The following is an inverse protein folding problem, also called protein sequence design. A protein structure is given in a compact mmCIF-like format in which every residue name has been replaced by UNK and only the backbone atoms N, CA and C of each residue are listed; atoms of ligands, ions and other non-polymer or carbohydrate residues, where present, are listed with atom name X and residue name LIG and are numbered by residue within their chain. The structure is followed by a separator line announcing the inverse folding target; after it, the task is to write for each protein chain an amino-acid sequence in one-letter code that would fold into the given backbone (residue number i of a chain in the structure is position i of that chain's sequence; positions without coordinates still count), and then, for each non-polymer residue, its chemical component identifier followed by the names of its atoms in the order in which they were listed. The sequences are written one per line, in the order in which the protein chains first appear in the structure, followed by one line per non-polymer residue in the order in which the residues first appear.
data_IF_180096710614
#
_entry.id   IF_180096710614
#
_cell.length_a   1.000
_cell.length_b   1.000
_cell.length_c   1.000
_cell.angle_alpha   90.00
_cell.angle_beta   90.00
_cell.angle_gamma   90.00
#
_symmetry.space_group_name_H-M   'P 1'
#
loop_
_entity.id
_entity.type
_entity.pdbx_description
1 polymer ?
#
# COMPACT_ATOMS: atom_id res chain seq x y z
N UNK A 1 -6.57 -21.01 16.30
CA UNK A 1 -6.30 -21.12 18.06
C UNK A 1 -5.38 -19.57 17.52
N UNK A 2 -4.40 -19.48 16.80
CA UNK A 2 -3.38 -18.09 17.23
C UNK A 2 -4.64 -17.07 16.39
N UNK A 3 -5.44 -16.84 15.72
CA UNK A 3 -6.29 -15.71 15.63
C UNK A 3 -7.55 -15.40 16.30
N UNK A 4 -7.88 -16.85 17.15
CA UNK A 4 -8.78 -16.55 18.35
C UNK A 4 -8.31 -15.86 19.31
N UNK A 5 -7.26 -15.91 20.17
CA UNK A 5 -6.54 -15.81 20.86
C UNK A 5 -6.17 -13.77 20.37
N UNK A 6 -6.02 -13.48 19.34
CA UNK A 6 -5.61 -12.63 18.90
C UNK A 6 -7.29 -11.57 19.11
N UNK A 7 -8.08 -12.41 18.12
CA UNK A 7 -9.39 -11.63 18.05
C UNK A 7 -9.83 -11.39 19.59
N UNK A 8 -9.77 -11.97 20.64
CA UNK A 8 -10.20 -12.25 22.09
C UNK A 8 -9.42 -10.85 22.81
N UNK A 9 -8.28 -10.34 22.15
CA UNK A 9 -7.84 -9.37 22.82
C UNK A 9 -7.99 -7.80 22.21
N UNK A 10 -8.53 -7.85 20.77
CA UNK A 10 -8.78 -6.54 20.56
C UNK A 10 -10.56 -6.44 19.97
N UNK A 11 -11.31 -7.86 20.13
CA UNK A 11 -12.69 -7.09 19.77
C UNK A 11 -13.47 -6.53 21.24
N UNK A 12 -12.86 -6.63 22.07
CA UNK A 12 -13.64 -5.48 23.03
C UNK A 12 -13.66 -4.01 22.85
N UNK A 13 -11.98 -4.17 22.52
CA UNK A 13 -11.60 -2.26 21.89
C UNK A 13 -12.37 -2.35 20.97
N UNK A 14 -13.03 -2.94 19.95
CA UNK A 14 -13.99 -2.95 18.90
C UNK A 14 -15.05 -2.48 19.08
N UNK A 15 -15.62 -3.65 19.73
CA UNK A 15 -17.22 -3.26 20.57
C UNK A 15 -16.91 -1.77 21.06
N UNK A 16 -16.07 -1.64 21.85
CA UNK A 16 -16.18 0.13 22.78
C UNK A 16 -15.71 1.12 21.68
N UNK A 17 -15.18 0.88 20.21
CA UNK A 17 -15.00 2.24 19.63
C UNK A 17 -16.30 2.07 18.42
N UNK A 18 -16.82 1.20 18.33
CA UNK A 18 -18.49 1.56 17.59
C UNK A 18 -19.53 2.25 18.34
N UNK A 19 -19.48 2.15 19.85
CA UNK A 19 -20.51 3.36 20.08
C UNK A 19 -20.08 4.71 20.03
N UNK A 20 -18.83 5.03 19.26
CA UNK A 20 -18.90 6.38 18.74
C UNK A 20 -19.13 6.54 17.15
N UNK A 21 -19.90 5.66 16.75
CA UNK A 21 -19.89 5.39 15.20
C UNK A 21 -21.90 5.69 15.45
N UNK A 22 -22.04 6.33 14.69
CA UNK A 22 -24.45 6.29 13.99
C UNK A 22 -24.22 5.02 13.83
N UNK A 23 -23.84 3.87 14.09
CA UNK A 23 -24.53 2.63 13.32
C UNK A 23 -24.90 1.91 14.82
N UNK A 24 -25.96 0.68 14.49
CA UNK A 24 -26.47 -0.23 14.92
C UNK A 24 -25.95 -1.73 14.60
N UNK A 25 -24.27 -2.28 15.57
CA UNK A 25 -23.97 -3.13 15.05
C UNK A 25 -25.00 -4.53 15.63
N UNK A 26 -24.68 -5.36 14.54
CA UNK A 26 -26.08 -6.83 14.45
C UNK A 26 -25.02 -7.58 14.66
N UNK A 27 -23.75 -7.81 13.96
CA UNK A 27 -22.60 -8.28 13.61
C UNK A 27 -21.18 -7.69 13.57
N UNK A 28 -20.18 -8.35 13.75
CA UNK A 28 -19.01 -7.91 14.20
C UNK A 28 -17.73 -9.43 14.17
N UNK A 29 -17.30 -9.25 12.79
CA UNK A 29 -16.14 -10.20 12.64
C UNK A 29 -14.60 -9.73 12.16
N UNK A 30 -13.89 -10.63 12.80
CA UNK A 30 -12.33 -10.40 12.24
C UNK A 30 -11.70 -10.82 10.83
N UNK A 31 -11.24 -9.43 10.10
CA UNK A 31 -11.15 -9.67 8.57
C UNK A 31 -9.78 -9.83 8.61
N UNK A 32 -9.13 -9.07 9.45
CA UNK A 32 -7.26 -9.48 9.40
C UNK A 32 -6.68 -8.68 10.35
N UNK A 33 -5.79 -9.57 10.46
CA UNK A 33 -5.01 -9.01 11.31
C UNK A 33 -3.29 -8.83 10.88
N UNK A 34 -2.84 -7.63 10.29
CA UNK A 34 -2.02 -7.87 9.89
C UNK A 34 -1.43 -6.64 10.81
N UNK A 35 -0.60 -5.35 10.13
CA UNK A 35 -0.37 -4.17 10.85
C UNK A 35 -1.86 -3.45 11.66
N UNK A 36 -2.63 -2.78 10.97
CA UNK A 36 -3.79 -2.97 11.61
C UNK A 36 -4.76 -4.18 12.12
N UNK A 37 -6.20 -4.37 12.66
CA UNK A 37 -6.77 -4.89 13.33
C UNK A 37 -8.16 -4.37 12.33
N UNK A 38 -8.35 -5.37 11.86
CA UNK A 38 -9.64 -5.31 10.32
C UNK A 38 -10.85 -5.86 11.04
N UNK A 39 -12.14 -5.67 11.02
CA UNK A 39 -13.70 -6.18 11.43
C UNK A 39 -14.41 -5.86 9.85
N UNK A 40 -15.46 -6.56 9.93
CA UNK A 40 -16.33 -6.45 9.13
C UNK A 40 -17.48 -6.32 10.26
N UNK A 41 -18.10 -5.14 9.77
CA UNK A 41 -19.35 -4.77 10.98
C UNK A 41 -20.55 -4.74 9.73
N UNK A 42 -22.05 -5.44 10.41
CA UNK A 42 -23.05 -5.20 9.83
C UNK A 42 -24.23 -4.64 10.33
N UNK A 43 -24.40 -3.57 9.91
CA UNK A 43 -25.63 -2.32 10.48
C UNK A 43 -27.17 -3.64 11.07
N UNK A 44 -27.70 -2.91 11.76
CA UNK A 44 -28.63 -4.27 12.28
C UNK A 44 -30.06 -3.22 11.98
N UNK A 45 -29.83 -2.09 11.15
CA UNK A 45 -30.84 -1.17 10.98
C UNK A 45 -31.05 -1.70 9.40
N UNK A 46 -30.15 -1.60 8.58
CA UNK A 46 -30.39 -2.12 7.30
C UNK A 46 -29.75 -3.05 6.27
N UNK A 47 -28.70 -3.70 7.53
CA UNK A 47 -27.82 -4.65 6.99
C UNK A 47 -26.81 -4.75 5.80
N UNK A 48 -26.30 -3.30 5.94
CA UNK A 48 -25.22 -2.72 5.38
C UNK A 48 -23.89 -2.88 5.90
N UNK A 49 -23.12 -3.68 5.31
CA UNK A 49 -21.80 -3.97 5.85
C UNK A 49 -20.41 -2.70 5.40
N UNK A 50 -19.56 -2.58 6.67
CA UNK A 50 -18.82 -1.60 6.99
C UNK A 50 -17.39 -2.15 7.56
N UNK A 51 -16.60 -1.41 7.46
CA UNK A 51 -15.01 -1.90 7.76
C UNK A 51 -14.66 -1.33 9.09
N UNK A 52 -14.65 -1.62 10.53
CA UNK A 52 -13.92 -1.28 11.05
C UNK A 52 -12.17 -1.28 11.72
N UNK A 53 -11.59 -0.47 11.40
CA UNK A 53 -9.94 -0.76 11.27
C UNK A 53 -9.71 -0.01 12.57
N UNK A 54 -8.94 -0.76 13.72
CA UNK A 54 -7.67 -0.55 14.52
C UNK A 54 -6.30 0.02 14.26
N UNK A 55 -6.10 1.36 13.79
CA UNK A 55 -5.05 1.62 13.86
C UNK A 55 -3.59 1.02 14.46
N UNK A 56 -2.60 0.88 14.13
CA UNK A 56 -1.50 0.41 14.68
C UNK A 56 -0.36 1.48 15.57
N UNK A 57 -0.13 1.08 16.56
CA UNK A 57 0.05 2.49 17.26
C UNK A 57 1.59 2.81 16.74
N UNK A 58 2.00 4.42 16.42
CA UNK A 58 3.22 4.59 16.73
C UNK A 58 3.59 4.32 14.73
N UNK A 59 2.46 3.89 13.61
CA UNK A 59 2.68 4.32 12.42
C UNK A 59 2.35 5.61 11.97
N UNK A 60 1.42 5.95 12.29
CA UNK A 60 0.73 7.39 11.94
C UNK A 60 0.21 8.00 13.23
N UNK A 61 0.68 9.69 13.14
CA UNK A 61 -0.21 10.28 14.07
C UNK A 61 -1.82 10.44 13.56
N UNK A 62 -2.18 11.21 14.43
CA UNK A 62 -3.41 11.59 13.70
C UNK A 62 -3.47 12.06 12.76
N UNK A 63 -3.04 13.51 13.04
CA UNK A 63 -2.84 14.52 11.78
C UNK A 63 -2.35 13.50 10.41
N UNK A 64 -1.68 12.59 10.13
CA UNK A 64 -1.58 11.64 9.39
C UNK A 64 -2.79 10.38 8.75
N UNK A 65 -2.94 10.16 9.97
CA UNK A 65 -4.79 9.44 9.66
C UNK A 65 -6.05 10.16 8.95
N UNK A 66 -5.62 11.40 9.51
CA UNK A 66 -7.08 12.23 9.06
C UNK A 66 -6.01 12.62 7.53
N UNK A 67 -5.33 12.98 7.23
CA UNK A 67 -4.86 13.49 6.09
C UNK A 67 -5.19 12.40 4.69
N UNK A 68 -5.07 11.12 5.39
CA UNK A 68 -5.43 10.31 4.65
C UNK A 68 -7.00 10.28 3.82
N UNK A 69 -7.77 10.67 4.98
CA UNK A 69 -9.13 10.93 4.50
C UNK A 69 -9.50 11.85 3.81
N UNK A 70 -8.43 12.87 3.93
CA UNK A 70 -9.02 14.19 3.26
C UNK A 70 -8.34 13.63 1.60
N UNK A 71 -7.46 13.40 1.87
CA UNK A 71 -7.02 12.49 0.13
C UNK A 71 -7.71 11.98 -0.64
N UNK A 72 -8.53 10.89 -0.03
CA UNK A 72 -9.34 9.96 0.07
C UNK A 72 -10.83 10.89 -0.56
N UNK A 73 -10.97 11.60 0.25
CA UNK A 73 -11.88 12.34 -0.09
C UNK A 73 -12.42 13.27 -1.04
N UNK A 74 -10.68 13.67 -1.88
CA UNK A 74 -10.67 14.71 -2.79
C UNK A 74 -10.40 13.38 -4.02
N UNK A 75 -10.21 12.70 -3.98
CA UNK A 75 -10.13 11.44 -5.18
C UNK A 75 -11.43 10.90 -5.37
N UNK A 76 -12.00 10.63 -4.25
CA UNK A 76 -14.21 10.54 -4.82
C UNK A 76 -14.89 11.60 -5.14
N UNK A 77 -14.09 13.04 -4.54
CA UNK A 77 -14.39 14.46 -5.15
C UNK A 77 -14.47 14.50 -7.08
N UNK A 78 -12.71 14.01 -7.17
CA UNK A 78 -12.49 13.55 -8.49
C UNK A 78 -13.10 12.67 -9.61
N UNK A 79 -14.60 11.80 -8.44
CA UNK A 79 -14.99 10.54 -9.17
C UNK A 79 -13.92 9.31 -9.03
N UNK A 80 -12.74 9.38 -8.70
CA UNK A 80 -12.29 8.16 -8.17
C UNK A 80 -13.00 7.26 -7.03
N UNK A 81 -12.89 6.43 -7.29
CA UNK A 81 -13.90 5.16 -6.42
C UNK A 81 -12.66 4.90 -5.37
N UNK A 82 -13.32 5.39 -4.02
CA UNK A 82 -12.90 5.04 -2.32
C UNK A 82 -13.64 4.53 -1.48
N UNK A 83 -12.80 4.33 -0.51
CA UNK A 83 -13.80 3.53 0.91
C UNK A 83 -14.26 5.27 1.03
N UNK A 84 -15.71 5.47 1.32
CA UNK A 84 -15.91 6.59 2.52
C UNK A 84 -16.25 6.27 3.70
N UNK A 85 -15.56 7.33 4.50
CA UNK A 85 -15.47 7.16 5.94
C UNK A 85 -16.88 7.83 6.66
N UNK A 86 -16.99 6.59 7.27
CA UNK A 86 -18.24 7.23 8.41
C UNK A 86 -17.81 7.91 9.55
N UNK A 87 -18.24 9.04 9.45
CA UNK A 87 -17.84 10.17 10.50
C UNK A 87 -18.50 9.21 11.84
N UNK A 88 -17.83 9.97 13.09
CA UNK A 88 -18.36 9.52 14.60
C UNK A 88 -19.56 10.47 14.70
N UNK A 89 -20.24 10.35 15.73
CA UNK A 89 -21.23 11.68 16.46
C UNK A 89 -20.67 12.82 16.49
N UNK A 90 -19.53 13.09 17.28
CA UNK A 90 -18.79 14.07 16.84
C UNK A 90 -18.05 14.63 15.75
N UNK A 91 -18.40 14.51 14.81
CA UNK A 91 -17.71 14.51 13.05
C UNK A 91 -16.62 14.61 13.07
N UNK A 92 -15.92 13.71 13.93
CA UNK A 92 -14.45 12.95 13.58
C UNK A 92 -14.18 11.78 13.08
N UNK A 93 -13.57 11.81 12.32
CA UNK A 93 -12.68 10.21 10.84
C UNK A 93 -12.39 9.09 12.21
N UNK A 94 -11.90 9.33 13.69
CA UNK A 94 -11.44 8.31 14.32
C UNK A 94 -11.86 8.79 15.80
N UNK A 95 -11.72 7.43 16.49
CA UNK A 95 -11.98 7.33 18.09
C UNK A 95 -10.88 6.70 18.57
N UNK A 96 -10.22 7.24 19.71
CA UNK A 96 -9.12 6.24 20.14
C UNK A 96 -9.87 5.44 21.46
N UNK A 97 -9.13 4.26 21.18
CA UNK A 97 -9.53 3.11 22.43
C UNK A 97 -8.28 2.46 22.68
N UNK A 98 -8.79 2.36 24.29
CA UNK A 98 -7.96 1.68 24.78
C UNK A 98 -7.62 -0.01 25.07
N UNK A 99 -6.33 -0.35 24.46
CA UNK A 99 -6.38 -2.07 24.54
C UNK A 99 -6.06 -3.03 26.13
N UNK A 100 -7.56 -3.80 26.25
CA UNK A 100 -7.32 -4.54 27.38
C UNK A 100 -5.95 -4.95 27.89
N UNK A 101 -5.61 -4.51 28.96
CA UNK A 101 -4.98 -4.79 30.19
C UNK A 101 -3.01 -4.58 29.45
N UNK A 102 -3.04 -3.93 28.35
CA UNK A 102 -1.67 -3.49 27.96
C UNK A 102 -1.23 -2.52 27.84
N UNK A 103 -2.01 -1.24 28.13
CA UNK A 103 -1.25 -0.12 28.08
C UNK A 103 -1.39 0.69 26.88
N UNK A 104 -1.74 -0.30 25.71
CA UNK A 104 -1.71 0.35 24.55
C UNK A 104 -2.97 1.10 24.10
N UNK A 105 -3.11 1.99 23.32
CA UNK A 105 -3.89 3.03 22.63
C UNK A 105 -4.16 2.97 21.37
N UNK A 106 -5.36 2.31 20.27
CA UNK A 106 -5.25 2.56 19.08
C UNK A 106 -6.16 3.82 18.58
N UNK A 107 -6.27 3.97 17.53
CA UNK A 107 -6.81 5.16 16.48
C UNK A 107 -8.09 4.25 16.05
N UNK A 108 -9.47 3.93 16.58
CA UNK A 108 -10.54 3.65 15.58
C UNK A 108 -11.16 4.28 14.46
N UNK A 109 -11.26 3.60 13.46
CA UNK A 109 -11.56 4.48 12.43
C UNK A 109 -12.73 3.74 11.07
N UNK A 110 -13.90 3.86 10.85
CA UNK A 110 -15.08 3.71 9.89
C UNK A 110 -14.83 4.05 8.58
N UNK A 111 -15.14 2.91 7.98
CA UNK A 111 -15.60 3.03 6.47
C UNK A 111 -16.81 2.24 5.89
N UNK A 112 -16.80 2.94 5.07
CA UNK A 112 -17.91 1.92 4.23
C UNK A 112 -17.39 0.07 3.79
N UNK A 113 -18.23 -0.47 3.91
CA UNK A 113 -17.38 -1.77 2.96
C UNK A 113 -17.77 -1.53 1.55
N UNK A 114 -16.67 -2.21 0.58
CA UNK A 114 -16.67 -1.92 -0.81
C UNK A 114 -16.69 -3.27 -1.55
N UNK A 115 -17.73 -3.65 -2.01
CA UNK A 115 -17.92 -5.13 -2.58
C UNK A 115 -16.98 -5.59 -3.82
N UNK A 116 -16.48 -6.24 -3.73
CA UNK A 116 -15.41 -7.22 -5.07
C UNK A 116 -14.88 -8.00 -4.58
N UNK A 117 -14.15 -8.78 -5.42
CA UNK A 117 -12.81 -9.42 -5.34
C UNK A 117 -11.53 -8.78 -5.33
N UNK A 118 -10.92 -9.05 -4.45
CA UNK A 118 -9.36 -8.49 -4.79
C UNK A 118 -9.21 -9.23 -6.06
N UNK A 119 -8.24 -8.69 -6.37
CA UNK A 119 -7.30 -9.22 -7.88
C UNK A 119 -6.69 -10.31 -7.68
N UNK A 120 -5.66 -10.52 -6.80
CA UNK A 120 -5.11 -11.09 -6.38
C UNK A 120 -5.89 -12.87 -6.24
N UNK A 121 -6.58 -12.50 -5.55
CA UNK A 121 -7.67 -13.85 -5.55
C UNK A 121 -8.56 -14.07 -6.73
N UNK A 122 -9.14 -13.28 -7.56
CA UNK A 122 -9.54 -13.42 -8.68
C UNK A 122 -9.16 -14.04 -9.61
N UNK A 123 -7.57 -13.34 -9.91
CA UNK A 123 -6.85 -13.99 -11.09
C UNK A 123 -6.03 -15.15 -10.17
N UNK A 124 -5.99 -15.54 -8.79
CA UNK A 124 -5.80 -16.97 -8.60
C UNK A 124 -4.52 -17.32 -8.92
N UNK A 125 -3.72 -18.97 -8.64
CA UNK A 125 -2.96 -19.55 -9.72
C UNK A 125 -2.99 -19.76 -11.05
N UNK A 126 -4.32 -19.88 -10.96
CA UNK A 126 -4.91 -20.35 -12.75
C UNK A 126 -5.21 -19.86 -13.86
N UNK A 127 -5.33 -18.33 -13.40
CA UNK A 127 -5.42 -17.38 -14.28
C UNK A 127 -4.11 -17.83 -15.54
N UNK A 128 -5.02 -17.07 -16.95
CA UNK A 128 -4.41 -16.93 -18.22
C UNK A 128 -3.81 -15.75 -18.27
N UNK A 129 -2.93 -16.04 -19.29
CA UNK A 129 -2.26 -14.55 -19.03
C UNK A 129 -2.61 -13.58 -19.53
N UNK A 130 -3.72 -13.32 -20.67
CA UNK A 130 -4.32 -12.49 -20.94
C UNK A 130 -5.41 -12.02 -20.25
N UNK A 131 -5.68 -12.73 -19.05
CA UNK A 131 -6.59 -12.92 -17.76
C UNK A 131 -5.50 -11.23 -16.72
N UNK A 132 -4.46 -11.52 -16.32
CA UNK A 132 -3.43 -10.54 -16.26
C UNK A 132 -3.32 -9.98 -16.22
N UNK A 133 -2.96 -9.69 -18.17
CA UNK A 133 -2.40 -8.75 -18.39
C UNK A 133 -3.69 -7.31 -18.34
N UNK A 134 -5.30 -8.11 -18.65
CA UNK A 134 -6.61 -7.01 -18.67
C UNK A 134 -6.52 -6.48 -17.06
N UNK A 135 -6.34 -6.94 -16.23
CA UNK A 135 -6.14 -6.39 -14.77
C UNK A 135 -5.20 -5.50 -14.68
N UNK A 136 -4.37 -5.75 -15.06
CA UNK A 136 -2.52 -5.02 -15.06
C UNK A 136 -2.68 -3.74 -16.01
N UNK A 137 -3.49 -4.11 -17.20
CA UNK A 137 -3.91 -3.00 -17.96
C UNK A 137 -4.97 -1.74 -16.96
N UNK A 138 -5.87 -2.23 -16.38
CA UNK A 138 -6.71 -1.92 -15.34
C UNK A 138 -6.35 -0.88 -14.08
N UNK A 139 -5.66 -1.79 -13.84
CA UNK A 139 -4.64 -1.37 -12.69
C UNK A 139 -3.44 0.05 -13.02
N UNK A 140 -3.10 -0.14 -14.32
CA UNK A 140 -2.11 0.91 -15.08
C UNK A 140 -2.76 2.26 -14.77
N UNK A 141 -3.84 2.43 -16.27
CA UNK A 141 -5.09 3.14 -15.91
C UNK A 141 -5.32 3.69 -14.58
N UNK A 142 -6.11 3.16 -13.42
CA UNK A 142 -6.10 3.57 -12.30
C UNK A 142 -4.91 4.07 -11.81
N UNK A 143 -4.11 4.05 -12.04
CA UNK A 143 -2.63 4.82 -11.07
C UNK A 143 -2.31 5.95 -11.78
N UNK A 144 -2.58 5.80 -13.71
CA UNK A 144 -2.58 7.21 -14.03
C UNK A 144 -4.11 8.05 -13.72
N UNK A 145 -4.77 7.82 -13.16
CA UNK A 145 -6.07 8.22 -13.16
C UNK A 145 -5.47 9.46 -12.05
N UNK A 146 -5.40 8.63 -10.85
CA UNK A 146 -4.55 8.81 -9.07
C UNK A 146 -3.61 9.78 -9.45
N UNK A 147 -2.73 9.97 -10.42
CA UNK A 147 -1.47 11.00 -10.52
C UNK A 147 -1.87 11.97 -11.01
N UNK A 148 -2.74 11.93 -12.28
CA UNK A 148 -3.77 13.42 -12.68
C UNK A 148 -4.04 13.75 -11.89
N UNK A 149 -5.21 13.45 -10.55
CA UNK A 149 -5.63 13.65 -9.60
C UNK A 149 -4.69 14.57 -8.24
N UNK A 150 -3.34 13.24 -9.00
CA UNK A 150 -2.60 14.21 -7.22
C UNK A 150 -1.50 15.64 -7.91
N UNK A 151 -1.42 15.65 -9.45
CA UNK A 151 -1.18 16.38 -9.80
C UNK A 151 -1.39 17.64 -9.86
N UNK A 152 -2.70 17.85 -9.74
CA UNK A 152 -3.66 19.09 -9.93
C UNK A 152 -3.85 19.73 -8.44
N UNK A 153 -3.84 18.82 -7.66
CA UNK A 153 -4.34 18.56 -6.25
C UNK A 153 -3.41 19.54 -5.07
N UNK A 154 -3.62 20.53 -4.42
CA UNK A 154 -3.20 21.15 -3.75
C UNK A 154 -3.91 20.91 -2.37
N UNK A 155 -2.79 20.17 -1.15
CA UNK A 155 -2.91 19.77 0.49
C UNK A 155 -3.08 20.82 1.03
N UNK A 156 -4.67 20.90 1.67
CA UNK A 156 -4.65 21.99 2.78
C UNK A 156 -3.79 22.11 3.80
N UNK A 157 -3.76 23.31 4.41
CA UNK A 157 -2.64 23.21 5.43
C UNK A 157 -2.92 22.50 6.73
N UNK A 158 -1.57 21.88 7.47
CA UNK A 158 -1.67 20.47 8.03
C UNK A 158 -1.75 19.40 7.68
N UNK A 159 -1.88 19.28 5.98
CA UNK A 159 -1.72 17.82 5.35
C UNK A 159 -0.32 17.28 5.86
N UNK A 160 -0.41 16.10 6.65
CA UNK A 160 1.05 15.27 7.05
C UNK A 160 0.67 13.75 6.11
N UNK A 161 1.77 13.17 5.47
CA UNK A 161 1.95 11.98 4.71
C UNK A 161 3.15 12.23 4.47
N UNK A 162 3.70 10.61 4.45
CA UNK A 162 5.56 10.45 4.29
C UNK A 162 5.69 10.89 2.96
N UNK A 163 7.34 10.49 3.02
CA UNK A 163 7.46 10.93 1.83
C UNK A 163 7.89 10.18 1.09
N UNK A 164 8.08 9.16 -0.03
CA UNK A 164 8.89 7.92 -1.05
C UNK A 164 10.22 8.40 -1.91
N UNK A 165 10.63 9.84 -1.26
CA UNK A 165 11.69 10.17 -1.81
C UNK A 165 12.73 9.44 -1.62
N UNK A 166 14.25 9.97 -2.41
CA UNK A 166 15.02 9.26 -2.08
C UNK A 166 16.13 8.80 -0.58
N UNK A 167 15.56 10.05 0.47
CA UNK A 167 15.35 9.21 1.68
C UNK A 167 14.83 8.75 2.25
N UNK A 168 13.22 8.40 2.02
CA UNK A 168 12.30 8.02 3.09
C UNK A 168 12.67 6.39 1.97
N UNK A 169 12.71 6.02 1.20
CA UNK A 169 12.99 4.95 0.52
C UNK A 169 14.25 4.09 0.54
N UNK A 170 15.64 5.03 0.82
CA UNK A 170 16.73 4.35 0.56
C UNK A 170 18.20 5.17 1.71
N UNK A 171 17.01 6.31 2.86
CA UNK A 171 17.90 7.03 3.36
C UNK A 171 18.73 6.34 4.58
N UNK A 172 19.18 6.77 5.45
CA UNK A 172 19.48 6.18 6.72
C UNK A 172 18.53 5.76 7.76
N UNK A 173 17.49 6.22 7.72
CA UNK A 173 16.13 5.50 8.07
C UNK A 173 14.90 5.55 7.07
N UNK A 174 15.01 4.31 6.46
CA UNK A 174 13.95 4.39 5.12
C UNK A 174 12.59 4.27 6.23
N UNK A 175 11.42 4.92 5.21
CA UNK A 175 9.96 4.54 5.91
C UNK A 175 9.77 2.99 6.05
N UNK A 176 10.18 1.76 5.61
CA UNK A 176 9.98 0.59 5.70
C UNK A 176 11.08 -0.21 6.38
N UNK A 177 11.69 0.36 7.18
CA UNK A 177 12.96 -0.24 7.69
C UNK A 177 14.45 -0.19 7.11
N UNK A 178 15.57 -0.83 7.56
CA UNK A 178 16.94 -0.62 7.36
C UNK A 178 16.65 -2.20 6.50
N UNK A 179 16.29 -2.28 5.44
CA UNK A 179 16.41 -3.44 4.16
C UNK A 179 17.92 -4.31 4.24
N UNK A 180 19.13 -3.97 4.57
CA UNK A 180 20.43 -4.23 4.76
C UNK A 180 20.77 -4.59 5.94
N UNK A 181 19.89 -5.03 6.97
CA UNK A 181 19.77 -5.20 8.66
C UNK A 181 19.20 -6.41 8.58
N UNK A 182 18.40 -6.85 7.97
CA UNK A 182 17.54 -7.95 7.93
C UNK A 182 18.52 -9.55 8.39
N UNK A 183 17.96 -10.05 9.52
CA UNK A 183 19.28 -11.05 10.12
C UNK A 183 18.98 -12.45 9.53
N UNK A 184 18.70 -12.61 8.25
CA UNK A 184 18.51 -13.30 7.38
C UNK A 184 19.56 -13.43 5.89
N UNK A 185 20.34 -12.19 6.62
CA UNK A 185 21.29 -11.31 5.43
C UNK A 185 22.59 -12.03 5.94
N UNK A 186 23.51 -12.56 4.97
CA UNK A 186 24.53 -12.77 5.02
C UNK A 186 25.47 -11.26 4.99
N UNK A 187 26.89 -11.16 5.12
CA UNK A 187 27.94 -10.01 5.03
C UNK A 187 27.71 -9.91 3.73
N UNK A 188 27.90 -10.70 2.84
CA UNK A 188 28.07 -10.03 1.12
C UNK A 188 26.69 -9.51 0.91
N UNK A 189 25.54 -10.28 1.45
CA UNK A 189 24.51 -9.57 0.83
C UNK A 189 24.15 -8.17 1.12
N UNK A 190 24.71 -7.81 2.60
CA UNK A 190 24.59 -6.61 3.30
C UNK A 190 25.19 -5.80 1.74
N UNK A 191 26.73 -5.83 2.31
CA UNK A 191 27.63 -5.03 1.49
C UNK A 191 26.92 -5.05 -0.16
N UNK A 192 26.52 -6.18 -0.75
CA UNK A 192 26.10 -5.79 -2.23
C UNK A 192 24.72 -4.59 -2.24
N UNK A 193 23.50 -4.81 -1.23
CA UNK A 193 22.71 -4.02 -0.93
C UNK A 193 23.29 -3.12 -0.64
N UNK A 194 24.08 -2.54 0.31
CA UNK A 194 24.55 -0.97 0.63
C UNK A 194 24.97 -0.17 -0.57
N UNK A 195 26.07 -1.43 -1.28
CA UNK A 195 26.56 -0.23 -2.58
C UNK A 195 25.65 0.03 -3.56
N UNK A 196 24.30 -1.27 -3.44
CA UNK A 196 23.22 -0.53 -4.87
C UNK A 196 22.35 0.62 -4.29
N UNK A 197 22.31 0.06 -2.97
CA UNK A 197 21.68 1.33 -2.30
C UNK A 197 22.24 2.98 -3.07
N UNK A 198 23.41 2.79 -3.12
CA UNK A 198 24.27 3.99 -2.59
C UNK A 198 24.27 4.44 -4.50
N UNK A 199 24.59 3.48 -5.38
CA UNK A 199 24.29 3.90 -6.93
C UNK A 199 23.23 4.52 -6.98
N UNK A 200 22.01 3.71 -6.45
CA UNK A 200 20.46 4.04 -7.21
C UNK A 200 20.38 5.38 -6.28
N UNK A 201 20.85 6.03 -5.20
CA UNK A 201 20.73 6.99 -4.33
C UNK A 201 21.31 8.29 -5.32
N UNK A 202 22.25 8.13 -6.20
CA UNK A 202 23.26 9.01 -7.32
C UNK A 202 22.33 9.07 -8.70
N UNK A 203 21.64 8.10 -9.23
CA UNK A 203 20.59 7.83 -10.03
C UNK A 203 19.55 8.69 -9.32
N UNK A 204 18.80 8.59 -8.36
CA UNK A 204 17.52 9.50 -7.88
C UNK A 204 18.29 11.31 -7.74
N UNK A 205 18.95 11.34 -7.25
CA UNK A 205 19.72 12.92 -7.38
C UNK A 205 19.55 13.33 -8.65
N UNK A 206 19.86 12.88 -10.01
CA UNK A 206 19.50 13.57 -11.07
C UNK A 206 18.56 12.94 -11.66
N UNK A 207 17.67 12.28 -11.23
CA UNK A 207 16.28 12.24 -11.35
C UNK A 207 15.63 12.97 -10.65
N UNK A 208 15.34 14.06 -10.71
CA UNK A 208 14.81 15.65 -9.72
C UNK A 208 13.17 15.06 -9.69
N UNK A 209 12.33 15.18 -9.00
CA UNK A 209 11.18 15.52 -9.02
C UNK A 209 10.46 16.29 -8.96
N UNK A 210 9.71 16.25 -10.08
CA UNK A 210 8.35 17.38 -10.66
C UNK A 210 7.21 16.69 -10.75
N UNK A 211 6.64 17.75 -10.98
CA UNK A 211 4.93 17.44 -10.48
C UNK A 211 4.13 16.34 -11.88
N UNK A 212 5.25 16.12 -12.98
CA UNK A 212 4.94 14.93 -13.65
C UNK A 212 5.39 13.88 -13.63
N UNK A 213 6.17 13.49 -12.38
CA UNK A 213 6.81 12.46 -12.21
C UNK A 213 7.06 11.71 -10.47
N UNK A 214 6.32 13.26 -9.39
CA UNK A 214 6.08 12.83 -7.99
C UNK A 214 4.63 13.83 -7.50
N UNK A 215 4.38 13.26 -6.53
CA UNK A 215 3.31 13.58 -5.95
C UNK A 215 2.68 12.33 -5.22
N UNK A 216 1.39 12.62 -4.84
CA UNK A 216 0.58 11.75 -4.01
C UNK A 216 0.65 10.45 -4.67
N UNK A 217 1.19 9.03 -4.24
CA UNK A 217 0.73 7.95 -4.73
C UNK A 217 -0.15 6.93 -3.32
N UNK A 218 -0.23 5.62 -4.26
CA UNK A 218 -0.89 5.03 -2.76
C UNK A 218 -0.12 4.15 -2.32
N UNK A 219 1.30 4.16 -3.07
CA UNK A 219 2.60 3.46 -2.30
C UNK A 219 2.67 1.81 -2.26
N UNK A 220 1.49 1.34 -2.30
CA UNK A 220 1.15 -0.01 -2.22
C UNK A 220 -0.12 -0.49 -3.05
N UNK A 221 0.82 0.14 -4.14
CA UNK A 221 -0.58 -0.54 -5.50
C UNK A 221 -0.68 -1.89 -5.53
N UNK A 222 -1.05 -2.91 -4.62
CA UNK A 222 -0.31 -4.01 -4.64
C UNK A 222 -1.80 -5.26 -5.73
N UNK A 223 -1.84 -5.90 -6.51
CA UNK A 223 -3.50 -6.53 -6.45
C UNK A 223 -3.97 -7.11 -5.39
N UNK A 224 -3.38 -7.13 -4.20
CA UNK A 224 -4.52 -7.36 -3.08
C UNK A 224 -4.87 -6.42 -2.52
N UNK A 225 -4.83 -5.18 -3.05
CA UNK A 225 -5.61 -3.94 -2.64
C UNK A 225 -6.50 -2.86 -3.68
N UNK A 226 -6.37 -4.36 -4.74
CA UNK A 226 -7.38 -3.65 -5.69
C UNK A 226 -8.98 -4.74 -6.10
N UNK A 227 -9.52 -3.97 -5.60
CA UNK A 227 -11.12 -4.79 -5.77
C UNK A 227 -11.66 -5.10 -7.52
N UNK A 228 -11.89 -6.07 -7.51
CA UNK A 228 -12.73 -6.33 -9.25
C UNK A 228 -14.29 -6.83 -8.68
N UNK A 229 -14.98 -5.65 -9.87
CA UNK A 229 -16.79 -5.89 -9.50
C UNK A 229 -17.02 -5.52 -10.91
N UNK A 230 -17.84 -6.15 -11.89
CA UNK A 230 -18.48 -6.27 -13.14
C UNK A 230 -17.53 -5.35 -13.70
N UNK A 231 -15.81 -5.97 -14.01
CA UNK A 231 -15.01 -5.42 -14.84
C UNK A 231 -14.65 -4.02 -14.63
N UNK A 232 -14.71 -3.58 -13.49
CA UNK A 232 -14.36 -2.01 -12.41
C UNK A 232 -13.45 -2.19 -11.29
N UNK A 233 -12.42 -1.63 -11.39
CA UNK A 233 -11.66 -1.81 -10.45
C UNK A 233 -11.63 -0.26 -9.30
N UNK A 234 -11.66 -1.26 -8.25
CA UNK A 234 -11.30 0.24 -6.90
C UNK A 234 -10.59 -0.16 -6.02
N UNK A 235 -9.51 1.13 -5.81
CA UNK A 235 -8.75 1.05 -4.89
C UNK A 235 -8.81 0.68 -3.11
N UNK A 236 -8.57 0.13 -2.35
CA UNK A 236 -8.69 0.01 -0.85
C UNK A 236 -7.30 0.05 0.08
N UNK A 237 -7.23 0.66 1.19
CA UNK A 237 -6.02 0.12 1.76
C UNK A 237 -5.39 1.67 1.40
N UNK A 238 -5.42 3.28 2.01
CA UNK A 238 -4.63 3.76 1.77
C UNK A 238 -3.34 3.89 2.58
N UNK A 239 -3.40 3.13 3.55
CA UNK A 239 -2.45 3.61 5.13
C UNK A 239 -1.13 3.58 4.88
N UNK A 240 -0.50 3.38 3.64
CA UNK A 240 0.77 3.66 2.84
C UNK A 240 1.06 4.58 1.88
N UNK A 241 -0.60 5.50 1.56
CA UNK A 241 0.10 6.71 0.81
C UNK A 241 0.33 8.01 1.26
N UNK A 242 1.36 8.43 0.55
CA UNK A 242 1.99 9.22 0.81
C UNK A 242 2.66 9.95 -0.73
N UNK A 243 3.68 11.12 -0.27
CA UNK A 243 4.32 11.53 -1.55
C UNK A 243 5.83 10.37 -2.37
N UNK A 244 5.36 10.45 -3.53
CA UNK A 244 6.55 9.33 -4.23
C UNK A 244 6.75 9.56 -5.80
N UNK A 245 7.46 9.16 -6.40
CA UNK A 245 7.73 8.69 -7.55
C UNK A 245 6.27 7.57 -8.57
N UNK A 246 5.55 8.12 -9.33
CA UNK A 246 5.03 7.47 -10.13
C UNK A 246 5.76 5.94 -10.67
N UNK A 247 6.40 6.32 -11.03
CA UNK A 247 7.55 4.73 -11.39
C UNK A 247 7.33 3.82 -10.01
N UNK A 248 7.40 4.61 -8.93
CA UNK A 248 7.18 3.33 -7.83
C UNK A 248 5.91 2.58 -7.54
N UNK A 249 5.32 3.59 -7.81
CA UNK A 249 3.79 3.08 -7.63
C UNK A 249 3.52 1.99 -8.64
N UNK A 250 4.17 2.13 -10.22
CA UNK A 250 3.81 1.22 -11.17
C UNK A 250 4.63 -0.24 -10.88
N UNK A 251 5.61 0.08 -10.43
CA UNK A 251 6.81 -0.68 -9.31
C UNK A 251 6.10 -2.18 -8.68
N UNK A 252 5.28 -0.95 -7.48
CA UNK A 252 4.60 -1.58 -6.25
C UNK A 252 3.75 -2.41 -7.25
N UNK A 253 3.12 -2.06 -8.15
CA UNK A 253 2.23 -3.05 -8.29
C UNK A 253 2.39 -3.88 -9.20
N UNK A 254 3.46 -4.07 -10.14
CA UNK A 254 4.12 -5.20 -10.94
C UNK A 254 4.84 -5.70 -10.23
N UNK A 255 5.48 -6.13 -9.17
CA UNK A 255 6.37 -6.47 -7.96
C UNK A 255 5.36 -8.11 -7.61
N UNK A 256 4.22 -8.15 -7.71
CA UNK A 256 3.71 -9.23 -6.95
C UNK A 256 3.65 -10.69 -8.42
N UNK A 257 4.08 -9.86 -9.46
CA UNK A 257 4.34 -10.73 -10.56
C UNK A 257 5.27 -10.86 -10.84
N UNK A 258 6.55 -10.56 -10.33
CA UNK A 258 8.22 -10.46 -10.88
C UNK A 258 8.22 -11.76 -11.28
N UNK A 259 8.54 -12.48 -10.60
CA UNK A 259 8.74 -14.26 -11.26
C UNK A 259 8.07 -15.19 -11.43
N UNK A 260 6.49 -14.63 -12.39
CA UNK A 260 5.69 -15.22 -12.56
C UNK A 260 5.88 -15.64 -14.33
N UNK A 261 5.56 -16.33 -15.00
CA UNK A 261 5.53 -16.72 -16.22
C UNK A 261 4.96 -15.90 -17.09
N UNK A 262 5.64 -14.41 -17.87
CA UNK A 262 4.94 -13.91 -19.00
C UNK A 262 5.11 -12.46 -18.18
N UNK A 263 5.90 -12.26 -17.01
CA UNK A 263 6.03 -11.16 -16.39
C UNK A 263 6.09 -9.12 -16.87
N UNK A 264 7.05 -9.80 -18.27
CA UNK A 264 7.53 -8.55 -19.28
C UNK A 264 6.11 -8.13 -20.09
N UNK A 265 4.80 -9.19 -20.38
CA UNK A 265 3.62 -8.76 -21.12
C UNK A 265 2.81 -8.10 -19.98
N UNK A 266 2.59 -8.54 -18.97
CA UNK A 266 2.23 -8.13 -17.33
C UNK A 266 2.60 -6.84 -18.11
N UNK A 267 4.29 -6.89 -17.31
CA UNK A 267 4.50 -5.19 -17.03
C UNK A 267 3.65 -4.14 -18.42
N UNK A 268 4.02 -4.75 -19.98
CA UNK A 268 3.50 -3.94 -20.85
C UNK A 268 2.09 -3.59 -20.51
N UNK A 269 1.25 -4.71 -20.39
CA UNK A 269 -0.19 -3.68 -20.23
C UNK A 269 -0.33 -3.45 -19.54
N UNK A 270 0.63 -3.45 -17.89
CA UNK A 270 0.42 -1.86 -16.77
C UNK A 270 0.71 -0.78 -17.40
N UNK A 271 2.01 -0.82 -18.60
CA UNK A 271 2.11 0.75 -18.99
C UNK A 271 1.24 1.22 -19.91
N UNK A 272 1.09 0.03 -20.67
CA UNK A 272 -0.13 0.44 -21.80
C UNK A 272 -1.34 1.52 -21.29
N UNK A 273 -1.84 0.45 -20.50
CA UNK A 273 -2.73 1.17 -19.50
C UNK A 273 -2.73 2.57 -18.73
N UNK A 274 -1.53 2.81 -17.99
CA UNK A 274 -0.94 3.96 -17.86
C UNK A 274 -1.08 5.34 -18.76
N UNK A 275 -0.48 4.49 -20.15
CA UNK A 275 -0.22 5.40 -21.07
C UNK A 275 -1.72 5.81 -21.75
N UNK A 276 -2.52 5.05 -21.50
CA UNK A 276 -3.73 5.48 -22.07
C UNK A 276 -4.57 7.03 -21.51
N UNK A 277 -4.24 7.04 -20.23
CA UNK A 277 -4.55 8.42 -19.67
C UNK A 277 -3.40 9.26 -19.41
N UNK A 278 -2.23 9.05 -19.07
CA UNK A 278 -1.05 9.92 -18.47
C UNK A 278 0.33 9.55 -19.43
N UNK A 279 0.55 10.79 -19.82
CA UNK A 279 2.23 10.35 -20.80
C UNK A 279 3.18 9.64 -19.82
N UNK A 280 3.97 8.92 -20.27
CA UNK A 280 4.48 8.59 -19.50
C UNK A 280 5.64 8.26 -20.88
N UNK A 281 7.42 9.07 -20.38
CA UNK A 281 8.39 8.99 -21.35
C UNK A 281 8.79 7.77 -21.67
N UNK A 282 9.70 7.57 -22.63
CA UNK A 282 10.43 6.38 -22.83
C UNK A 282 11.71 6.47 -21.88
N UNK A 283 12.23 7.34 -21.63
CA UNK A 283 13.38 7.74 -20.68
C UNK A 283 12.92 7.60 -19.45
N UNK A 284 12.21 7.95 -18.95
CA UNK A 284 11.30 7.37 -17.35
C UNK A 284 11.48 6.21 -17.81
N UNK A 285 10.65 5.22 -18.14
CA UNK A 285 10.53 4.04 -18.64
C UNK A 285 11.89 2.89 -18.36
N UNK A 286 12.75 3.51 -18.87
CA UNK A 286 14.21 2.78 -18.44
C UNK A 286 14.35 2.45 -16.96
N UNK A 287 13.81 3.70 -16.27
CA UNK A 287 14.37 3.53 -15.07
C UNK A 287 12.89 2.73 -14.00
N UNK A 288 12.34 1.67 -15.08
CA UNK A 288 11.29 0.91 -14.33
C UNK A 288 11.89 -0.62 -13.53
N UNK A 289 13.18 -0.81 -14.13
CA UNK A 289 13.68 -1.97 -13.96
C UNK A 289 14.51 -1.13 -11.65
N UNK A 290 15.06 -0.40 -12.08
CA UNK A 290 15.55 0.25 -11.01
C UNK A 290 14.56 0.47 -9.22
N UNK A 291 13.04 0.65 -9.85
CA UNK A 291 12.03 1.06 -9.00
C UNK A 291 11.57 -0.25 -8.45
N UNK A 292 11.45 -1.22 -9.33
CA UNK A 292 11.44 -2.78 -9.01
C UNK A 292 12.38 -2.97 -8.32
N UNK A 293 13.62 -2.65 -8.09
CA UNK A 293 14.43 -3.07 -7.06
C UNK A 293 14.29 -2.50 -5.80
N UNK A 294 14.15 -1.04 -5.87
CA UNK A 294 13.86 -0.13 -4.73
C UNK A 294 12.62 -0.90 -3.70
N UNK A 295 11.41 -1.45 -4.66
CA UNK A 295 10.28 -2.12 -4.45
C UNK A 295 10.71 -3.52 -3.19
N UNK A 296 11.49 -4.09 -4.42
CA UNK A 296 12.27 -5.39 -3.51
C UNK A 296 13.11 -5.03 -2.22
N UNK A 297 13.89 -4.01 -2.24
CA UNK A 297 14.59 -3.46 -1.04
C UNK A 297 13.85 -3.36 0.20
N UNK A 298 12.66 -2.22 0.37
CA UNK A 298 11.54 -1.66 0.79
C UNK A 298 10.73 -2.76 1.23
N UNK A 299 10.84 -4.12 0.62
CA UNK A 299 9.86 -5.41 1.03
C UNK A 299 10.44 -5.82 1.77
N UNK A 300 12.32 -6.34 1.89
CA UNK A 300 13.17 -6.91 3.13
C UNK A 300 13.01 -6.01 4.16
N UNK A 301 13.06 -4.36 4.08
CA UNK A 301 12.69 -3.89 5.43
C UNK A 301 11.68 -4.06 5.83
N UNK A 302 10.55 -3.84 5.19
CA UNK A 302 9.38 -3.97 5.72
C UNK A 302 8.70 -5.93 6.70
N UNK A 303 9.81 -6.06 5.98
CA UNK A 303 9.72 -7.65 6.39
C UNK A 303 10.50 -7.61 7.71
N UNK A 304 11.63 -6.85 7.79
CA UNK A 304 12.65 -6.68 8.91
C UNK A 304 11.86 -6.22 9.93
N UNK A 305 10.80 -5.28 9.81
CA UNK A 305 10.21 -4.25 10.92
C UNK A 305 9.25 -5.10 11.38
N UNK A 306 8.83 -6.23 11.00
CA UNK A 306 7.55 -7.22 11.47
C UNK A 306 7.88 -8.68 11.72
N UNK A 307 8.50 -8.66 12.49
CA UNK A 307 9.26 -10.19 13.51
C UNK A 307 7.96 -10.81 13.81
N UNK A 308 6.50 -10.22 13.95
CA UNK A 308 5.95 -10.58 14.82
C UNK A 308 4.61 -12.04 13.59
N UNK A 309 4.94 -11.87 12.58
CA UNK A 309 4.39 -12.29 11.08
C UNK A 309 5.12 -13.07 10.48
N UNK A 310 4.91 -14.06 10.59
CA UNK A 310 5.72 -15.38 9.66
C UNK A 310 5.71 -14.71 8.18
N UNK A 311 6.76 -14.18 7.83
CA UNK A 311 7.30 -13.74 6.36
C UNK A 311 8.16 -14.76 5.70
N UNK A 312 8.35 -16.07 5.86
CA UNK A 312 9.97 -16.71 5.79
C UNK A 312 9.75 -17.08 4.72
N UNK A 313 8.71 -17.48 4.02
CA UNK A 313 8.34 -18.11 2.53
C UNK A 313 8.69 -16.36 1.79
N UNK A 314 8.16 -15.42 1.43
CA UNK A 314 8.03 -13.72 1.32
C UNK A 314 9.45 -13.49 1.48
N UNK A 315 10.03 -13.67 2.47
CA UNK A 315 11.03 -13.07 2.51
C UNK A 315 12.48 -13.86 1.63
N UNK A 316 12.25 -15.45 1.25
CA UNK A 316 13.14 -15.58 0.77
C UNK A 316 12.65 -15.59 -0.87
N UNK A 317 11.81 -15.51 -0.89
CA UNK A 317 11.82 -15.19 -2.49
C UNK A 317 11.73 -13.61 -2.89
N UNK A 318 11.72 -12.71 -2.64
CA UNK A 318 12.24 -11.30 -2.53
C UNK A 318 13.61 -11.41 -2.03
N UNK A 319 14.46 -11.59 -1.42
CA UNK A 319 15.80 -11.74 -0.70
C UNK A 319 16.41 -12.40 -2.38
N UNK A 320 15.95 -13.30 -2.79
CA UNK A 320 16.67 -13.95 -3.73
C UNK A 320 16.64 -12.97 -4.88
N UNK A 321 15.60 -12.81 -5.36
CA UNK A 321 15.43 -11.46 -6.85
C UNK A 321 15.64 -10.28 -6.42
N UNK A 322 16.08 -10.03 -5.14
CA UNK A 322 16.27 -8.39 -4.91
C UNK A 322 18.29 -8.61 -5.15
N UNK A 323 18.30 -9.82 -4.53
CA UNK A 323 20.07 -10.12 -4.37
C UNK A 323 20.47 -10.24 -6.08
N UNK A 324 19.83 -10.75 -7.03
CA UNK A 324 20.36 -11.35 -7.88
C UNK A 324 20.17 -10.24 -9.19
N UNK A 325 19.17 -9.35 -8.74
CA UNK A 325 18.73 -7.80 -9.58
C UNK A 325 19.90 -7.01 -8.81
N UNK A 326 20.14 -6.65 -7.33
CA UNK A 326 21.40 -5.75 -7.31
C UNK A 326 22.53 -5.80 -8.05
N UNK A 327 23.03 -7.36 -8.01
CA UNK A 327 24.56 -8.27 -8.47
C UNK A 327 24.38 -7.73 -10.26
N UNK A 328 22.94 -7.80 -10.53
CA UNK A 328 23.17 -7.29 -12.28
C UNK A 328 22.69 -5.69 -12.74
N UNK A 329 22.56 -5.30 -11.39
CA UNK A 329 22.24 -3.29 -11.67
C UNK A 329 23.46 -2.50 -12.37
N UNK A 330 23.00 -2.07 -13.50
CA UNK A 330 23.75 -1.10 -14.34
C UNK A 330 23.34 0.36 -13.92
N UNK A 331 23.87 1.33 -13.22
CA UNK A 331 23.43 2.64 -13.15
C UNK A 331 22.85 2.82 -14.81
N UNK A 332 21.45 3.05 -14.89
CA UNK A 332 21.23 4.09 -15.90
C UNK A 332 21.82 5.20 -16.75
N UNK A 333 22.50 5.14 -17.47
CA UNK A 333 23.32 6.30 -18.22
C UNK A 333 21.57 7.81 -18.45
#
# INVERSE_FOLDING_TARGET
MKNDVIAARYMPAAVEALKAFPINPSRMELVMISENVTFRVTNGDDGAPYVLRLHRPGYHTLAGLNSERIWTGALAEAGIATQAPVLTHDARYFHQVDIANTGEQRYAGMTEWVEGTVISDYLGENASLEERKRCFHQIGALAATIHNQSSSWTPPAGFERPSYDSDGLLGEAPLWGRFWEHPGLDRADTVLLQRTRSQIREVLRDFQTASTNFGMIHADLDPANVLVQDGRVTLIDFDDAGYGWHLYELAAAAFAEIEKPGFPDICQALIAGYRDIRALSERDLTLLPMFLLIRGMALIGWISERPEIDNTDLFREVKEWTLASCASFKSPM
#
